data_IF_307139801067
#
_entry.id   IF_307139801067
#
_cell.length_a   1.000
_cell.length_b   1.000
_cell.length_c   1.000
_cell.angle_alpha   90.00
_cell.angle_beta   90.00
_cell.angle_gamma   90.00
#
_symmetry.space_group_name_H-M   'P 1'
#
loop_
_entity.id
_entity.type
_entity.pdbx_description
1 polymer ?
#
# COMPACT_ATOMS: atom_id res chain seq x y z
N UNK A 1 64.16 28.44 -0.61
CA UNK A 1 63.73 28.53 -2.00
C UNK A 1 63.32 27.17 -2.70
N UNK A 2 61.81 26.83 -2.52
CA UNK A 2 60.73 27.10 -1.55
C UNK A 2 59.75 25.69 -1.33
N UNK A 3 59.57 25.41 0.07
CA UNK A 3 58.42 25.36 0.77
C UNK A 3 57.50 24.22 0.03
N UNK A 4 57.01 23.34 0.98
CA UNK A 4 55.92 22.50 0.98
C UNK A 4 55.95 21.47 1.95
N UNK A 5 55.71 21.89 3.50
CA UNK A 5 55.39 20.95 4.02
C UNK A 5 53.74 20.07 3.78
N UNK A 6 52.95 19.05 4.47
CA UNK A 6 52.84 18.04 4.05
C UNK A 6 50.72 18.42 3.96
N UNK A 7 50.27 17.75 3.58
CA UNK A 7 48.48 17.45 3.82
C UNK A 7 48.18 16.19 3.94
N UNK A 8 48.47 16.09 5.42
CA UNK A 8 47.34 15.31 6.33
C UNK A 8 46.56 14.26 5.53
N UNK A 9 46.58 12.91 5.53
CA UNK A 9 45.73 12.05 5.42
C UNK A 9 44.44 12.02 5.86
N UNK A 10 43.77 12.26 6.09
CA UNK A 10 42.29 12.84 6.57
C UNK A 10 41.56 11.66 6.58
N UNK A 11 41.46 10.63 7.55
CA UNK A 11 40.11 10.19 8.06
C UNK A 11 38.94 9.87 7.04
N UNK A 12 38.49 8.60 6.96
CA UNK A 12 37.70 7.85 6.95
C UNK A 12 37.23 7.72 8.50
N UNK A 13 35.64 7.73 8.84
CA UNK A 13 34.85 7.07 8.28
C UNK A 13 33.57 7.67 8.14
N UNK A 14 32.11 8.04 7.26
CA UNK A 14 31.10 8.19 7.75
C UNK A 14 30.53 7.03 6.86
N UNK A 15 30.35 6.32 7.72
CA UNK A 15 29.17 5.20 7.92
C UNK A 15 27.44 6.44 8.36
N UNK A 16 26.92 6.80 7.53
CA UNK A 16 25.91 6.87 7.21
C UNK A 16 25.02 6.60 6.50
N UNK A 17 24.71 5.06 6.50
CA UNK A 17 23.64 4.36 5.88
C UNK A 17 22.58 4.57 7.35
N UNK A 18 22.08 6.08 7.49
CA UNK A 18 20.66 5.86 7.96
C UNK A 18 19.87 4.92 7.10
N UNK A 19 19.75 4.20 7.94
CA UNK A 19 18.40 2.67 7.70
C UNK A 19 17.50 3.68 8.21
N UNK A 20 16.60 5.00 6.69
CA UNK A 20 15.50 5.01 6.19
C UNK A 20 14.53 3.85 7.04
N UNK A 21 14.53 3.78 8.58
CA UNK A 21 13.14 3.20 9.14
C UNK A 21 12.37 4.62 8.91
N UNK A 22 11.54 3.59 7.36
CA UNK A 22 10.09 4.77 7.10
C UNK A 22 9.40 4.36 8.28
N UNK A 23 9.01 6.01 8.69
CA UNK A 23 8.38 5.95 10.00
C UNK A 23 7.13 5.21 9.67
N UNK A 24 6.93 4.13 10.61
CA UNK A 24 6.08 3.26 10.45
C UNK A 24 4.93 4.00 11.26
N UNK A 25 4.14 4.85 10.32
CA UNK A 25 2.78 4.90 10.56
C UNK A 25 1.91 3.83 11.42
N UNK A 26 1.28 4.28 12.16
CA UNK A 26 0.48 3.33 12.82
C UNK A 26 -0.91 3.26 11.67
N UNK A 27 -0.88 2.13 11.62
CA UNK A 27 -1.96 2.03 10.58
C UNK A 27 -3.80 2.14 11.33
N UNK A 28 -3.91 2.88 11.10
CA UNK A 28 -5.21 3.27 11.63
C UNK A 28 -6.54 2.49 11.14
N UNK A 29 -6.54 1.73 11.99
CA UNK A 29 -7.21 0.41 11.65
C UNK A 29 -9.05 0.76 11.57
N UNK A 30 -9.43 1.47 12.20
CA UNK A 30 -11.01 2.51 12.34
C UNK A 30 -10.98 3.05 11.03
N UNK A 31 -10.37 4.29 10.82
CA UNK A 31 -10.02 4.94 9.46
C UNK A 31 -10.27 3.73 8.43
N UNK A 32 -9.62 3.47 8.45
CA UNK A 32 -9.51 2.35 6.90
C UNK A 32 -10.94 1.70 7.13
N UNK A 33 -11.23 1.06 7.84
CA UNK A 33 -12.94 0.17 8.25
C UNK A 33 -13.76 1.30 7.73
N UNK A 34 -13.88 2.66 8.18
CA UNK A 34 -15.05 3.61 8.13
C UNK A 34 -14.88 3.63 6.60
N UNK A 35 -13.67 4.06 5.89
CA UNK A 35 -13.69 4.22 4.18
C UNK A 35 -13.69 3.09 3.69
N UNK A 36 -13.69 1.72 4.27
CA UNK A 36 -14.53 0.60 3.35
C UNK A 36 -15.85 0.36 3.03
N UNK A 37 -16.13 0.53 4.56
CA UNK A 37 -17.89 0.46 4.89
C UNK A 37 -18.59 1.88 3.50
N UNK A 38 -18.19 2.91 4.05
CA UNK A 38 -18.66 3.91 2.63
C UNK A 38 -18.49 3.57 1.64
N UNK A 39 -17.17 3.02 1.11
CA UNK A 39 -17.22 2.52 -0.58
C UNK A 39 -18.02 1.53 -0.96
N UNK A 40 -18.61 0.54 0.66
CA UNK A 40 -19.50 -0.75 -0.25
C UNK A 40 -20.70 -0.22 -0.07
N UNK A 41 -21.26 1.02 0.57
CA UNK A 41 -22.59 1.47 0.85
C UNK A 41 -23.02 2.00 -0.18
N UNK A 42 -22.10 2.11 -1.74
CA UNK A 42 -22.12 2.97 -3.05
C UNK A 42 -23.36 1.96 -3.83
N UNK A 43 -23.68 0.44 -3.37
CA UNK A 43 -24.64 -0.06 -3.67
C UNK A 43 -26.29 0.21 -3.63
N UNK A 44 -26.21 1.05 -2.50
CA UNK A 44 -27.19 1.12 -1.59
C UNK A 44 -27.75 2.89 -1.39
N UNK A 45 -26.47 3.69 -1.87
CA UNK A 45 -26.41 4.99 -1.62
C UNK A 45 -25.18 5.54 -2.76
N UNK A 46 -25.73 6.03 -4.35
CA UNK A 46 -25.11 6.56 -5.36
C UNK A 46 -24.42 7.86 -4.21
N UNK A 47 -22.97 8.13 -4.76
CA UNK A 47 -22.57 9.23 -4.61
C UNK A 47 -22.01 10.17 -5.90
N UNK A 48 -21.63 11.04 -5.71
CA UNK A 48 -21.81 11.92 -6.49
C UNK A 48 -20.03 11.48 -7.11
N UNK A 49 -19.65 12.47 -8.32
CA UNK A 49 -18.20 11.87 -8.89
C UNK A 49 -16.98 12.03 -8.12
N UNK A 50 -16.97 13.65 -7.46
CA UNK A 50 -16.16 14.33 -6.19
C UNK A 50 -15.69 13.09 -5.43
N UNK A 51 -16.80 12.38 -5.11
CA UNK A 51 -16.90 11.52 -3.78
C UNK A 51 -15.93 10.23 -3.96
N UNK A 52 -16.68 9.55 -5.25
CA UNK A 52 -16.08 8.71 -5.68
C UNK A 52 -14.77 8.67 -5.93
N UNK A 53 -14.13 10.42 -6.69
CA UNK A 53 -12.74 10.44 -7.05
C UNK A 53 -11.85 10.46 -5.45
N UNK A 54 -12.75 10.99 -4.34
CA UNK A 54 -12.00 11.22 -2.64
C UNK A 54 -11.80 9.87 -2.24
N UNK A 55 -12.86 8.69 -2.67
CA UNK A 55 -12.56 7.37 -2.10
C UNK A 55 -11.90 6.83 -2.64
N UNK A 56 -11.85 6.69 -4.05
CA UNK A 56 -10.57 5.88 -4.46
C UNK A 56 -9.00 6.73 -4.20
N UNK A 57 -8.87 7.63 -3.88
CA UNK A 57 -7.65 8.01 -3.56
C UNK A 57 -7.25 7.51 -1.94
N UNK A 58 -8.47 7.39 -1.21
CA UNK A 58 -8.08 7.16 0.08
C UNK A 58 -7.69 5.55 0.29
N UNK A 59 -8.61 5.26 -0.47
CA UNK A 59 -8.41 2.97 -0.98
C UNK A 59 -7.09 3.57 -1.14
N UNK A 60 -6.40 3.69 -2.39
CA UNK A 60 -5.33 3.76 -2.78
C UNK A 60 -4.08 3.73 -1.96
N UNK A 61 -4.37 5.02 -0.93
CA UNK A 61 -3.50 5.42 -0.06
C UNK A 61 -3.61 4.06 1.20
N UNK A 62 -4.55 3.40 1.40
CA UNK A 62 -5.06 2.34 2.43
C UNK A 62 -4.29 1.33 2.31
N UNK A 63 -4.60 0.97 0.42
CA UNK A 63 -3.57 -0.27 0.16
C UNK A 63 -2.12 -0.23 -0.16
N UNK A 64 -1.47 0.99 -0.43
CA UNK A 64 -0.44 1.48 -0.31
C UNK A 64 0.20 0.59 0.56
N UNK A 65 -0.25 1.43 1.83
CA UNK A 65 0.41 1.01 3.30
C UNK A 65 -0.03 -0.06 3.38
N UNK A 66 -0.92 -1.04 3.36
CA UNK A 66 -1.11 -2.38 3.18
C UNK A 66 0.10 -3.19 3.10
N UNK A 67 -0.07 -3.45 1.15
CA UNK A 67 0.98 -4.01 0.58
C UNK A 67 2.42 -4.17 0.76
N UNK A 68 3.18 -3.67 1.67
CA UNK A 68 4.00 -4.02 2.10
C UNK A 68 4.41 -5.17 3.13
N UNK A 69 3.24 -5.01 3.59
CA UNK A 69 3.02 -6.17 4.98
C UNK A 69 2.44 -7.40 4.31
N UNK A 70 1.33 -7.27 3.15
CA UNK A 70 0.80 -8.42 2.83
C UNK A 70 1.83 -9.32 1.94
N UNK A 71 2.77 -8.58 1.30
CA UNK A 71 4.05 -9.07 0.30
C UNK A 71 5.18 -9.30 1.19
N UNK A 72 5.55 -9.12 2.51
CA UNK A 72 6.26 -9.48 3.47
C UNK A 72 5.76 -10.94 3.55
N UNK A 73 4.60 -10.97 4.01
CA UNK A 73 4.33 -12.26 4.43
C UNK A 73 3.62 -13.60 3.21
N UNK A 74 3.27 -13.10 2.22
CA UNK A 74 3.40 -14.11 1.10
C UNK A 74 4.95 -14.77 1.13
N UNK A 75 5.59 -14.19 0.75
CA UNK A 75 6.83 -13.92 0.56
C UNK A 75 8.13 -15.02 1.34
N UNK A 76 7.39 -14.71 2.48
CA UNK A 76 8.09 -16.06 3.38
C UNK A 76 6.98 -17.71 3.57
N UNK A 77 5.94 -17.54 2.56
CA UNK A 77 5.31 -18.31 2.33
C UNK A 77 6.42 -19.70 1.43
N UNK A 78 6.13 -20.82 1.38
CA UNK A 78 7.25 -21.77 0.49
C UNK A 78 7.08 -21.59 -1.24
N UNK A 79 8.22 -20.84 -2.23
CA UNK A 79 8.01 -20.96 -3.16
C UNK A 79 7.17 -21.86 -4.19
N UNK A 80 6.26 -21.60 -4.87
CA UNK A 80 5.41 -22.78 -5.61
C UNK A 80 4.51 -23.07 -4.90
N UNK A 81 4.17 -23.62 -3.47
CA UNK A 81 3.08 -23.73 -3.05
C UNK A 81 1.35 -23.14 -3.50
N UNK A 82 0.34 -23.80 -3.42
CA UNK A 82 -0.57 -23.59 -4.07
C UNK A 82 -1.06 -21.40 -3.34
N UNK A 83 -0.94 -21.94 -1.54
CA UNK A 83 -0.97 -20.52 -0.95
C UNK A 83 0.19 -19.21 -1.54
N UNK A 84 1.34 -19.49 -1.85
CA UNK A 84 2.29 -18.62 -2.62
C UNK A 84 1.33 -18.35 -3.94
N UNK A 85 1.15 -19.10 -4.78
CA UNK A 85 0.44 -19.03 -5.76
C UNK A 85 -0.47 -18.30 -5.56
N UNK A 86 -1.61 -18.15 -4.90
CA UNK A 86 -2.79 -17.52 -5.08
C UNK A 86 -2.59 -16.41 -4.19
N UNK A 87 -1.49 -16.01 -2.98
CA UNK A 87 -1.18 -14.71 -2.63
C UNK A 87 -0.79 -14.10 -3.46
N UNK A 88 0.18 -14.44 -4.20
CA UNK A 88 1.04 -14.03 -5.28
C UNK A 88 0.55 -13.00 -6.49
N UNK A 89 -0.86 -14.07 -6.90
CA UNK A 89 -1.58 -13.52 -8.08
C UNK A 89 -3.10 -12.48 -7.89
N UNK A 90 -2.97 -13.05 -6.05
CA UNK A 90 -4.05 -11.94 -5.34
C UNK A 90 -3.44 -10.67 -5.24
N UNK A 91 -2.22 -10.55 -4.52
CA UNK A 91 -1.47 -9.47 -4.89
C UNK A 91 -1.17 -8.83 -6.25
N UNK A 92 -0.89 -9.22 -7.43
CA UNK A 92 -0.98 -8.83 -8.74
C UNK A 92 -1.98 -8.24 -8.39
N UNK A 93 -3.28 -8.86 -8.80
CA UNK A 93 -4.77 -8.36 -9.11
C UNK A 93 -4.94 -6.95 -7.89
N UNK A 94 -4.32 -7.15 -7.31
CA UNK A 94 -4.75 -5.72 -5.89
C UNK A 94 -3.91 -4.48 -6.76
N UNK A 95 -2.50 -4.75 -6.71
CA UNK A 95 -1.57 -3.80 -7.91
C UNK A 95 -2.42 -3.22 -8.95
N UNK A 96 -2.84 -4.24 -9.99
CA UNK A 96 -3.01 -3.98 -10.87
C UNK A 96 -4.05 -2.97 -10.97
N UNK A 97 -5.42 -3.18 -10.04
CA UNK A 97 -6.85 -2.24 -9.70
C UNK A 97 -6.39 -0.96 -9.30
N UNK A 98 -4.57 -0.79 -8.54
CA UNK A 98 -4.11 0.54 -8.24
C UNK A 98 -3.83 1.60 -9.29
N UNK A 99 -3.41 0.84 -10.26
CA UNK A 99 -2.73 1.55 -11.20
C UNK A 99 -3.95 1.88 -12.21
N UNK A 100 -4.94 1.51 -12.35
CA UNK A 100 -6.27 1.34 -12.90
C UNK A 100 -6.72 3.24 -13.15
N UNK A 101 -7.03 4.08 -14.24
CA UNK A 101 -7.31 4.81 -13.63
C UNK A 101 -9.06 4.96 -13.69
N UNK A 102 -9.92 5.74 -13.12
CA UNK A 102 -11.38 5.82 -12.71
C UNK A 102 -11.93 6.01 -14.07
N UNK A 103 -12.41 4.81 -14.86
CA UNK A 103 -13.23 5.80 -15.76
C UNK A 103 -14.55 6.40 -15.22
N UNK A 104 -14.55 8.27 -16.08
CA UNK A 104 -15.55 8.69 -15.73
C UNK A 104 -16.94 8.09 -15.86
N UNK A 105 -16.80 7.29 -16.00
CA UNK A 105 -18.51 6.83 -16.32
C UNK A 105 -19.07 6.59 -14.92
N UNK A 106 -20.72 7.43 -15.33
CA UNK A 106 -21.15 6.97 -13.64
C UNK A 106 -21.51 5.23 -13.74
N UNK A 107 -21.56 4.56 -14.57
CA UNK A 107 -21.81 3.24 -14.56
C UNK A 107 -20.72 2.40 -14.11
N UNK A 108 -19.37 2.82 -13.48
CA UNK A 108 -17.89 1.98 -13.97
C UNK A 108 -17.57 2.18 -12.71
N UNK A 109 -17.57 3.70 -12.32
CA UNK A 109 -16.50 4.12 -11.66
C UNK A 109 -16.98 3.58 -9.84
N UNK A 110 -18.66 3.23 -9.90
CA UNK A 110 -18.92 3.10 -8.51
C UNK A 110 -18.52 1.21 -8.20
N UNK A 111 -18.14 0.52 -9.22
CA UNK A 111 -17.96 -0.52 -9.16
C UNK A 111 -16.20 -0.57 -9.48
N UNK A 112 -15.28 -0.36 -9.61
CA UNK A 112 -13.90 0.36 -9.58
C UNK A 112 -13.85 0.43 -8.23
N UNK A 113 -14.60 1.52 -7.74
CA UNK A 113 -14.17 1.83 -6.24
C UNK A 113 -14.72 0.78 -4.99
N UNK A 114 -15.85 -0.30 -5.58
CA UNK A 114 -16.19 -1.49 -4.14
C UNK A 114 -15.41 -2.52 -4.80
N UNK A 115 -14.69 -2.44 -6.02
CA UNK A 115 -13.53 -3.25 -6.35
C UNK A 115 -11.99 -3.42 -5.12
N UNK A 116 -11.97 -1.77 -5.15
CA UNK A 116 -10.61 -1.45 -4.54
C UNK A 116 -10.58 -1.02 -3.12
N UNK A 117 -12.13 -1.25 -2.53
CA UNK A 117 -12.93 -1.30 -1.35
C UNK A 117 -12.57 -3.39 -0.44
N UNK A 118 -13.25 -4.36 -1.50
CA UNK A 118 -12.75 -5.31 -1.30
C UNK A 118 -11.52 -5.62 -1.55
N UNK A 119 -10.11 -4.88 -2.01
CA UNK A 119 -8.90 -5.18 -1.83
C UNK A 119 -8.82 -5.11 -0.79
N UNK A 120 -8.70 -3.86 -0.46
CA UNK A 120 -8.17 -3.32 1.01
C UNK A 120 -8.91 -3.76 1.96
N UNK A 121 -10.12 -4.22 1.86
CA UNK A 121 -10.74 -5.13 3.69
C UNK A 121 -9.75 -6.47 3.71
N UNK A 122 -9.82 -6.81 2.22
CA UNK A 122 -8.99 -8.00 2.28
C UNK A 122 -7.39 -8.40 2.88
N UNK A 123 -6.38 -7.00 2.10
CA UNK A 123 -5.26 -6.80 3.01
C UNK A 123 -5.54 -6.85 4.45
N UNK A 124 -6.14 -5.62 4.77
CA UNK A 124 -6.84 -5.58 6.49
C UNK A 124 -6.98 -6.28 7.52
N UNK A 125 -7.95 -7.34 6.53
CA UNK A 125 -8.44 -8.75 7.69
C UNK A 125 -6.80 -9.24 7.56
N UNK A 126 -5.96 -9.22 6.69
CA UNK A 126 -4.77 -10.13 7.04
C UNK A 126 -3.63 -9.40 7.79
N UNK A 127 -3.54 -8.29 7.30
CA UNK A 127 -2.95 -7.41 8.34
C UNK A 127 -3.37 -7.85 9.97
N UNK A 128 -4.64 -7.85 9.97
CA UNK A 128 -4.67 -8.16 11.58
C UNK A 128 -4.37 -9.10 11.68
N UNK A 129 -5.03 -10.15 11.05
CA UNK A 129 -4.56 -11.82 11.45
C UNK A 129 -2.91 -11.67 11.53
N UNK A 130 -2.33 -11.38 11.13
CA UNK A 130 -0.68 -11.61 11.84
C UNK A 130 -0.11 -10.53 13.15
N UNK A 131 -1.07 -9.55 13.39
CA UNK A 131 -0.72 -9.14 14.99
C UNK A 131 -1.30 -9.34 16.08
N UNK A 132 -2.31 -10.71 15.29
CA UNK A 132 -2.57 -11.88 16.96
C UNK A 132 -1.60 -12.63 16.90
#
# INVERSE_FOLDING_TARGET
MTDRLPVRGAEAPLAIHESRATPTVPIDVETMRRTIDRALALRSTPLELEELEDLTLLLRGHINLLLPSAQAATDKLWPGSIEWCCGMGRLSTVRFHCEQTIEASMLTAPVQVSRLAHDCQWLLEGHLARQK
#
